data_IF_500035302871
#
_entry.id   IF_500035302871
#
_cell.length_a   1.000
_cell.length_b   1.000
_cell.length_c   1.000
_cell.angle_alpha   90.00
_cell.angle_beta   90.00
_cell.angle_gamma   90.00
#
_symmetry.space_group_name_H-M   'P 1'
#
loop_
_entity.id
_entity.type
_entity.pdbx_description
1 polymer ?
#
# COMPACT_ATOMS: atom_id res chain seq x y z
N UNK A 1 1.95 41.06 17.65
CA UNK A 1 2.08 40.22 19.16
C UNK A 1 2.27 39.15 18.52
N UNK A 2 3.90 38.38 18.56
CA UNK A 2 3.42 36.77 18.14
C UNK A 2 3.58 36.30 19.64
N UNK A 3 2.51 35.34 19.69
CA UNK A 3 2.44 34.11 20.69
C UNK A 3 3.87 33.13 20.39
N UNK A 4 4.86 33.42 21.17
CA UNK A 4 5.81 32.19 21.71
C UNK A 4 5.40 31.43 22.47
N UNK A 5 4.49 30.19 21.87
CA UNK A 5 4.31 29.12 23.05
C UNK A 5 5.39 28.54 23.65
N UNK A 6 6.15 28.96 24.29
CA UNK A 6 6.85 28.01 25.34
C UNK A 6 6.12 26.82 25.85
N UNK A 7 6.17 25.87 25.14
CA UNK A 7 5.46 24.80 26.24
C UNK A 7 6.01 24.02 27.19
N UNK A 8 6.33 24.30 28.41
CA UNK A 8 6.53 23.47 29.21
C UNK A 8 6.35 21.99 29.36
N UNK A 9 7.17 21.22 29.06
CA UNK A 9 7.27 19.72 28.90
C UNK A 9 6.97 19.19 30.33
N UNK A 10 5.66 19.51 30.41
CA UNK A 10 4.92 18.17 31.62
C UNK A 10 4.87 17.09 30.69
N UNK A 11 4.96 16.08 30.68
CA UNK A 11 5.04 14.43 29.81
C UNK A 11 3.25 14.77 29.87
N UNK A 12 2.99 14.74 28.45
CA UNK A 12 1.52 14.89 28.10
C UNK A 12 1.25 13.14 27.80
N UNK A 13 -0.04 12.73 28.65
CA UNK A 13 -0.10 11.48 28.25
C UNK A 13 -0.29 11.63 26.59
N UNK A 14 0.06 10.00 26.16
CA UNK A 14 0.18 9.88 25.11
C UNK A 14 -1.65 10.35 24.42
N UNK A 15 -1.64 11.29 23.66
CA UNK A 15 -3.26 11.12 23.01
C UNK A 15 -3.38 9.62 22.53
N UNK A 16 -4.62 9.27 23.29
CA UNK A 16 -5.38 7.96 22.73
C UNK A 16 -5.64 8.30 20.69
N UNK A 17 -5.24 7.51 20.31
CA UNK A 17 -5.11 7.70 18.96
C UNK A 17 -7.19 7.45 19.01
N UNK A 18 -6.94 8.46 18.20
CA UNK A 18 -9.13 8.16 17.49
C UNK A 18 -9.37 7.28 16.56
N UNK A 19 -10.37 6.79 16.87
CA UNK A 19 -10.87 6.21 15.57
C UNK A 19 -11.80 6.97 14.98
N UNK A 20 -11.93 6.95 13.94
CA UNK A 20 -13.25 7.29 12.55
C UNK A 20 -14.14 6.08 12.92
N UNK A 21 -15.33 6.64 13.40
CA UNK A 21 -16.24 5.72 12.91
C UNK A 21 -16.71 5.47 11.72
N UNK A 22 -16.79 6.43 11.01
CA UNK A 22 -16.79 5.25 9.38
C UNK A 22 -15.81 5.01 8.89
N UNK A 23 -14.46 5.09 9.78
CA UNK A 23 -12.97 3.72 8.93
C UNK A 23 -13.32 2.97 9.54
N UNK A 24 -14.12 2.36 10.69
CA UNK A 24 -14.57 1.38 11.70
C UNK A 24 -15.66 0.87 10.70
N UNK A 25 -17.02 1.14 10.38
CA UNK A 25 -17.84 0.86 9.23
C UNK A 25 -17.20 0.22 8.12
N UNK A 26 -16.29 0.84 7.35
CA UNK A 26 -15.55 0.24 6.58
C UNK A 26 -14.95 -0.86 6.53
N UNK A 27 -14.16 -1.19 7.63
CA UNK A 27 -13.46 -2.06 8.26
C UNK A 27 -14.58 -3.36 8.38
N UNK A 28 -15.46 -2.88 9.36
CA UNK A 28 -16.40 -3.69 9.65
C UNK A 28 -17.06 -4.74 8.52
N UNK A 29 -16.90 -4.06 6.87
CA UNK A 29 -17.80 -4.62 5.71
C UNK A 29 -16.82 -5.62 5.33
N UNK A 30 -15.57 -5.64 5.49
CA UNK A 30 -14.34 -6.70 5.18
C UNK A 30 -14.92 -8.60 5.67
N UNK A 31 -15.42 -9.44 4.63
CA UNK A 31 -15.73 -10.40 5.15
C UNK A 31 -14.88 -11.52 4.39
N UNK A 32 -14.83 -12.13 5.59
CA UNK A 32 -13.20 -13.33 4.98
C UNK A 32 -14.09 -14.67 4.21
N UNK A 33 -15.13 -14.96 4.13
CA UNK A 33 -16.18 -15.88 3.63
C UNK A 33 -16.37 -15.29 2.05
N UNK A 34 -16.58 -14.07 1.76
CA UNK A 34 -16.42 -13.52 0.46
C UNK A 34 -14.74 -13.86 -0.53
N UNK A 35 -14.09 -13.41 0.52
CA UNK A 35 -12.74 -13.15 0.52
C UNK A 35 -12.19 -14.85 -0.33
N UNK A 36 -12.54 -16.32 0.54
CA UNK A 36 -12.13 -17.04 -0.14
C UNK A 36 -13.30 -17.57 -1.37
N UNK A 37 -14.24 -16.88 -0.94
CA UNK A 37 -15.44 -17.52 -3.00
C UNK A 37 -15.02 -16.78 -3.47
N UNK A 38 -14.12 -15.49 -3.53
CA UNK A 38 -13.05 -15.04 -4.72
C UNK A 38 -11.67 -15.48 -5.25
N UNK A 39 -11.22 -16.17 -4.32
CA UNK A 39 -9.80 -16.84 -3.89
C UNK A 39 -10.20 -18.20 -4.97
N UNK A 40 -11.21 -18.77 -4.53
CA UNK A 40 -11.74 -20.49 -4.73
C UNK A 40 -12.17 -19.94 -6.48
N UNK A 41 -13.16 -19.21 -6.77
CA UNK A 41 -13.18 -18.83 -8.34
C UNK A 41 -12.24 -18.58 -9.42
N UNK A 42 -10.80 -17.55 -8.56
CA UNK A 42 -9.78 -17.67 -9.73
C UNK A 42 -9.29 -18.58 -9.89
N UNK A 43 -8.84 -19.56 -8.56
CA UNK A 43 -7.95 -21.11 -8.52
C UNK A 43 -9.35 -21.75 -9.99
N UNK A 44 -10.11 -21.81 -10.25
CA UNK A 44 -11.13 -22.80 -10.80
C UNK A 44 -10.90 -22.34 -12.28
N UNK A 45 -10.54 -21.33 -12.56
CA UNK A 45 -9.74 -21.06 -13.76
C UNK A 45 -8.51 -21.76 -14.23
N UNK A 46 -7.96 -22.74 -13.63
CA UNK A 46 -6.93 -23.85 -13.80
C UNK A 46 -5.79 -23.31 -14.01
N UNK A 47 -5.28 -22.21 -15.09
CA UNK A 47 -4.22 -21.71 -15.10
C UNK A 47 -4.74 -19.86 -15.18
N UNK A 48 -4.18 -19.07 -15.05
CA UNK A 48 -4.05 -17.62 -15.30
C UNK A 48 -3.25 -16.85 -15.65
N UNK A 49 -2.51 -17.78 -16.39
CA UNK A 49 -0.73 -18.02 -17.13
C UNK A 49 -1.23 -16.22 -18.11
N UNK A 50 -0.13 -15.49 -18.11
CA UNK A 50 -0.38 -13.96 -19.28
C UNK A 50 -0.78 -14.59 -20.03
N UNK A 51 -0.26 -15.88 -20.70
CA UNK A 51 -0.55 -16.33 -22.63
C UNK A 51 -1.05 -17.83 -22.57
N UNK A 52 -1.96 -17.76 -21.65
CA UNK A 52 -2.95 -18.66 -21.86
C UNK A 52 -4.01 -18.50 -22.95
N UNK A 53 -4.52 -17.22 -23.10
CA UNK A 53 -5.67 -16.91 -23.54
C UNK A 53 -6.81 -17.71 -23.12
N UNK A 54 -7.99 -18.21 -23.88
CA UNK A 54 -9.02 -19.35 -23.79
C UNK A 54 -8.79 -20.67 -24.09
N UNK A 55 -8.41 -21.79 -22.85
CA UNK A 55 -8.41 -23.05 -23.18
C UNK A 55 -8.92 -23.90 -22.82
N UNK A 56 -10.15 -23.73 -23.57
CA UNK A 56 -11.36 -24.79 -23.25
C UNK A 56 -12.71 -23.49 -22.24
N UNK A 57 -13.78 -24.28 -21.96
CA UNK A 57 -14.63 -23.72 -20.89
C UNK A 57 -13.66 -23.47 -19.93
N UNK A 58 -13.96 -22.08 -19.64
CA UNK A 58 -13.55 -21.32 -18.25
C UNK A 58 -12.45 -21.48 -17.91
N UNK A 59 -11.45 -21.58 -18.52
CA UNK A 59 -9.84 -22.04 -18.54
C UNK A 59 -9.37 -21.08 -18.87
N UNK A 60 -8.60 -20.60 -18.70
CA UNK A 60 -7.27 -19.28 -19.02
C UNK A 60 -7.44 -17.88 -18.29
N UNK A 61 -6.47 -17.29 -18.84
CA UNK A 61 -6.89 -15.80 -18.35
C UNK A 61 -7.41 -15.13 -19.07
N UNK A 62 -8.25 -15.10 -20.16
CA UNK A 62 -9.32 -14.54 -20.64
C UNK A 62 -10.94 -14.58 -20.03
N UNK A 63 -11.17 -15.72 -19.60
CA UNK A 63 -12.01 -15.94 -18.87
C UNK A 63 -11.84 -15.41 -17.65
N UNK A 64 -11.02 -15.72 -17.00
CA UNK A 64 -10.53 -15.11 -15.33
C UNK A 64 -10.88 -13.50 -15.70
N UNK A 65 -10.30 -12.77 -16.81
CA UNK A 65 -10.46 -11.82 -16.95
C UNK A 65 -12.12 -11.10 -17.05
N UNK A 66 -13.06 -12.06 -17.76
CA UNK A 66 -14.09 -11.39 -17.72
C UNK A 66 -14.95 -11.74 -17.14
N UNK A 67 -14.77 -12.71 -16.11
CA UNK A 67 -15.18 -12.75 -14.38
C UNK A 67 -14.69 -11.42 -13.98
N UNK A 68 -13.85 -10.92 -13.36
CA UNK A 68 -13.30 -10.41 -12.94
C UNK A 68 -14.27 -8.68 -13.41
N UNK A 69 -14.14 -8.72 -14.71
CA UNK A 69 -14.89 -7.40 -15.50
C UNK A 69 -16.29 -7.29 -14.55
N UNK A 70 -16.81 -8.73 -14.63
CA UNK A 70 -18.50 -8.58 -14.29
C UNK A 70 -17.97 -8.58 -12.36
N UNK A 71 -17.22 -8.79 -12.00
CA UNK A 71 -17.16 -8.33 -10.31
C UNK A 71 -17.35 -6.98 -10.00
N UNK A 72 -16.22 -6.46 -10.47
CA UNK A 72 -16.01 -5.12 -10.43
C UNK A 72 -17.67 -4.19 -10.49
N UNK A 73 -18.06 -4.68 -12.19
CA UNK A 73 -19.15 -3.93 -12.28
C UNK A 73 -20.57 -4.27 -11.30
N UNK A 74 -20.18 -5.80 -10.75
CA UNK A 74 -21.75 -5.81 -10.38
C UNK A 74 -21.37 -4.75 -8.79
N UNK A 75 -19.96 -4.92 -8.14
CA UNK A 75 -19.43 -4.05 -7.11
C UNK A 75 -20.03 -2.47 -7.18
N UNK A 76 -19.22 -2.14 -8.33
CA UNK A 76 -19.81 -0.62 -8.84
C UNK A 76 -21.45 -0.60 -9.37
N UNK A 77 -22.20 -1.10 -9.31
CA UNK A 77 -23.65 -0.84 -9.34
C UNK A 77 -24.40 -0.16 -8.68
N UNK A 78 -24.47 0.73 -8.38
CA UNK A 78 -25.23 1.84 -7.93
C UNK A 78 -24.84 2.50 -6.60
N UNK A 79 -23.43 2.39 -7.43
CA UNK A 79 -22.38 3.16 -6.55
C UNK A 79 -21.61 3.94 -6.82
N UNK A 80 -20.34 5.27 -6.21
CA UNK A 80 -20.14 5.80 -6.33
C UNK A 80 -18.65 5.45 -7.52
N UNK A 81 -18.25 4.10 -7.48
CA UNK A 81 -17.36 3.24 -8.07
C UNK A 81 -17.46 3.90 -9.22
N UNK A 82 -16.42 4.13 -10.05
CA UNK A 82 -16.55 4.33 -11.95
C UNK A 82 -15.56 2.95 -12.30
N UNK A 83 -15.83 2.05 -12.92
CA UNK A 83 -15.11 1.35 -13.97
C UNK A 83 -13.58 2.16 -14.58
N UNK A 84 -12.97 0.85 -14.32
CA UNK A 84 -11.12 1.48 -14.67
C UNK A 84 -10.71 0.25 -15.65
N UNK A 85 -9.77 0.23 -16.85
CA UNK A 85 -9.48 -0.35 -17.15
C UNK A 85 -8.19 0.02 -18.44
N UNK A 86 -7.44 -0.62 -18.31
CA UNK A 86 -5.77 -0.19 -18.95
C UNK A 86 -5.14 -1.11 -20.19
N UNK A 87 -5.54 -1.04 -21.33
CA UNK A 87 -5.24 -2.02 -22.32
C UNK A 87 -4.27 -1.67 -22.82
N UNK A 88 -3.03 -2.58 -22.93
CA UNK A 88 -2.51 -2.53 -24.29
C UNK A 88 -1.94 -3.95 -25.15
N UNK A 89 -0.93 -3.89 -26.08
CA UNK A 89 -0.85 -5.09 -26.46
C UNK A 89 1.52 -5.22 -26.03
N UNK A 90 1.25 -6.23 -24.93
CA UNK A 90 3.04 -6.14 -24.93
C UNK A 90 3.84 -6.94 -25.92
N UNK A 91 4.58 -6.23 -26.34
CA UNK A 91 5.39 -7.20 -27.47
C UNK A 91 6.14 -8.28 -26.86
N UNK A 92 6.52 -9.09 -28.23
CA UNK A 92 7.78 -10.26 -27.53
C UNK A 92 8.74 -10.01 -27.09
N UNK A 93 9.34 -10.89 -26.16
CA UNK A 93 10.35 -10.24 -25.71
C UNK A 93 11.58 -11.31 -25.62
N UNK A 94 11.08 -12.63 -26.21
CA UNK A 94 11.98 -13.80 -26.26
C UNK A 94 12.48 -14.19 -24.98
N UNK A 95 12.07 -14.03 -23.67
CA UNK A 95 11.89 -14.34 -22.80
C UNK A 95 11.27 -15.27 -21.71
N UNK A 96 10.28 -14.27 -21.26
CA UNK A 96 8.85 -14.28 -20.91
C UNK A 96 7.50 -14.09 -21.39
N UNK A 97 7.74 -12.96 -22.70
CA UNK A 97 6.53 -13.55 -23.49
C UNK A 97 7.37 -13.70 -25.18
N UNK A 98 6.59 -14.71 -25.10
CA UNK A 98 6.87 -16.06 -26.48
C UNK A 98 6.34 -14.95 -27.17
N UNK A 99 4.90 -14.50 -27.54
CA UNK A 99 4.67 -13.60 -28.32
C UNK A 99 3.90 -12.41 -27.92
N UNK A 100 3.44 -11.43 -29.06
CA UNK A 100 2.73 -10.69 -28.39
C UNK A 100 1.30 -10.73 -27.42
N UNK A 101 1.16 -10.41 -26.41
CA UNK A 101 0.20 -10.61 -25.80
C UNK A 101 -0.76 -9.30 -24.99
N UNK A 102 -2.24 -9.51 -25.41
CA UNK A 102 -2.70 -8.25 -24.93
C UNK A 102 -2.75 -8.12 -23.32
N UNK A 103 -2.56 -7.66 -22.53
CA UNK A 103 -2.64 -6.78 -21.66
C UNK A 103 -3.42 -6.01 -20.88
N UNK A 104 -4.53 -6.33 -19.56
CA UNK A 104 -5.94 -6.02 -19.57
C UNK A 104 -5.63 -5.58 -17.60
N UNK A 105 -5.09 -4.41 -17.25
CA UNK A 105 -5.32 -4.13 -15.97
C UNK A 105 -7.02 -3.58 -15.68
N UNK A 106 -7.68 -3.91 -14.67
CA UNK A 106 -8.87 -3.44 -14.71
C UNK A 106 -9.61 -3.58 -13.26
N UNK A 107 -10.21 -2.85 -13.05
CA UNK A 107 -10.58 -2.68 -11.56
C UNK A 107 -11.97 -0.97 -11.34
N UNK A 108 -11.90 -0.31 -10.60
CA UNK A 108 -12.55 0.52 -10.12
C UNK A 108 -11.90 1.61 -9.44
N UNK A 109 -12.51 2.50 -9.91
CA UNK A 109 -12.16 4.04 -8.93
C UNK A 109 -12.94 4.60 -8.34
N UNK A 110 -12.83 4.87 -6.98
CA UNK A 110 -13.98 5.50 -5.93
C UNK A 110 -13.25 7.49 -6.04
N UNK A 111 -13.71 8.23 -7.10
CA UNK A 111 -13.61 9.77 -6.90
C UNK A 111 -13.30 9.88 -5.97
N UNK A 112 -12.08 11.31 -5.71
CA UNK A 112 -12.28 12.07 -4.45
C UNK A 112 -13.33 13.30 -4.87
N UNK A 113 -13.73 13.76 -3.73
CA UNK A 113 -14.71 14.93 -3.59
C UNK A 113 -13.74 16.48 -3.31
N UNK A 114 -12.50 16.42 -2.69
CA UNK A 114 -11.94 17.55 -3.14
C UNK A 114 -11.51 18.19 -4.60
N UNK A 115 -11.76 19.16 -4.72
CA UNK A 115 -11.67 19.60 -6.25
C UNK A 115 -10.24 20.02 -6.14
N UNK A 116 -9.41 20.70 -4.71
CA UNK A 116 -7.95 21.17 -4.76
C UNK A 116 -7.48 19.61 -4.88
N UNK A 117 -7.52 18.78 -4.71
CA UNK A 117 -7.29 17.42 -4.51
C UNK A 117 -7.42 16.32 -5.81
N UNK A 118 -8.25 16.62 -7.04
CA UNK A 118 -8.32 15.93 -7.67
C UNK A 118 -7.30 15.32 -8.92
N UNK A 119 -6.39 15.47 -8.72
CA UNK A 119 -5.39 14.60 -9.23
C UNK A 119 -4.53 14.09 -8.11
N UNK A 120 -5.10 13.88 -6.70
CA UNK A 120 -3.96 12.96 -6.19
C UNK A 120 -4.97 11.54 -5.94
N UNK A 121 -4.01 10.56 -5.80
CA UNK A 121 -4.65 9.56 -6.10
C UNK A 121 -3.99 8.50 -4.81
N UNK A 122 -4.84 7.30 -4.15
CA UNK A 122 -4.18 6.41 -3.60
C UNK A 122 -4.53 5.57 -4.74
N UNK A 123 -3.57 3.83 -4.87
CA UNK A 123 -3.71 3.24 -5.31
C UNK A 123 -3.24 1.51 -4.75
N UNK A 124 -4.19 0.68 -4.83
CA UNK A 124 -4.20 -0.48 -4.63
C UNK A 124 -4.25 -1.58 -5.41
N UNK A 125 -3.47 -2.44 -5.65
CA UNK A 125 -3.02 -3.55 -6.60
C UNK A 125 -2.94 -4.89 -6.02
N UNK A 126 -3.50 -6.10 -7.33
CA UNK A 126 -2.79 -7.30 -6.70
C UNK A 126 -3.08 -7.58 -8.00
N UNK A 127 -2.11 -8.81 -8.81
CA UNK A 127 -2.17 -9.49 -9.85
C UNK A 127 -3.00 -10.79 -10.14
N UNK A 128 -3.52 -10.83 -11.30
CA UNK A 128 -4.73 -11.87 -11.67
C UNK A 128 -4.12 -13.18 -12.43
N UNK A 129 -3.37 -12.50 -12.94
CA UNK A 129 -1.92 -13.66 -13.74
C UNK A 129 -1.48 -14.93 -12.58
N UNK A 130 -1.16 -16.13 -12.94
CA UNK A 130 -0.33 -17.01 -12.39
C UNK A 130 0.60 -18.02 -13.36
N UNK A 131 1.83 -18.33 -12.58
CA UNK A 131 2.62 -19.68 -13.49
C UNK A 131 2.20 -20.94 -12.39
N UNK A 132 2.83 -21.88 -13.41
CA UNK A 132 3.46 -23.10 -12.66
C UNK A 132 4.80 -23.06 -12.70
N UNK A 133 5.19 -24.27 -12.12
CA UNK A 133 6.96 -24.28 -11.93
C UNK A 133 7.64 -23.61 -13.08
N UNK A 134 7.25 -23.63 -14.56
CA UNK A 134 8.06 -23.48 -15.38
C UNK A 134 7.21 -21.99 -16.03
N UNK A 135 8.19 -20.96 -15.57
CA UNK A 135 7.41 -19.52 -16.20
C UNK A 135 6.88 -19.10 -17.39
N UNK A 136 7.39 -20.32 -18.71
CA UNK A 136 6.80 -20.24 -20.14
C UNK A 136 5.69 -21.33 -20.18
N UNK A 137 5.18 -21.63 -18.93
CA UNK A 137 4.45 -22.77 -20.29
C UNK A 137 2.87 -22.49 -19.53
N UNK A 138 2.27 -21.82 -20.26
CA UNK A 138 0.60 -21.25 -20.28
C UNK A 138 -0.23 -22.15 -20.26
N UNK A 139 -0.04 -23.57 -20.13
CA UNK A 139 -0.99 -24.74 -20.22
C UNK A 139 -1.28 -25.53 -19.05
N UNK A 140 0.00 -25.94 -18.34
CA UNK A 140 0.04 -26.48 -16.78
C UNK A 140 -1.04 -25.62 -15.92
N UNK A 141 -1.60 -26.46 -15.00
CA UNK A 141 -2.37 -26.30 -13.59
C UNK A 141 -1.41 -25.26 -13.25
N UNK A 142 -1.39 -23.88 -12.62
CA UNK A 142 -1.36 -23.02 -11.68
C UNK A 142 -2.66 -21.94 -11.06
N UNK A 143 -3.15 -22.71 -10.22
CA UNK A 143 -4.46 -22.46 -9.12
C UNK A 143 -4.06 -20.76 -8.87
N UNK A 144 -2.44 -20.57 -8.58
CA UNK A 144 -2.51 -19.34 -8.05
C UNK A 144 -3.26 -18.61 -6.60
N UNK A 145 -3.73 -19.61 -5.78
CA UNK A 145 -4.20 -19.07 -4.69
C UNK A 145 -4.10 -18.07 -3.82
N UNK A 146 -2.48 -18.32 -3.51
CA UNK A 146 -2.03 -17.02 -2.28
C UNK A 146 -1.08 -16.47 -3.52
N UNK A 147 -0.62 -16.49 -4.78
CA UNK A 147 0.01 -15.87 -5.93
C UNK A 147 -0.49 -15.67 -6.71
N UNK A 148 -1.51 -14.60 -6.96
CA UNK A 148 -2.14 -13.84 -6.40
C UNK A 148 -3.71 -13.51 -6.34
N UNK A 149 -4.67 -14.73 -6.43
CA UNK A 149 -5.95 -14.53 -6.24
C UNK A 149 -6.11 -13.56 -4.90
N UNK A 150 -5.28 -14.09 -3.63
CA UNK A 150 -5.29 -13.42 -2.53
C UNK A 150 -5.57 -12.14 -2.53
N UNK A 151 -4.88 -11.25 -3.18
CA UNK A 151 -4.78 -9.80 -3.64
C UNK A 151 -5.47 -9.48 -4.07
N UNK A 152 -6.09 -9.74 -5.09
CA UNK A 152 -7.45 -9.55 -5.61
C UNK A 152 -8.62 -9.56 -5.02
N UNK A 153 -8.32 -10.88 -4.56
CA UNK A 153 -9.61 -10.69 -3.67
C UNK A 153 -9.63 -9.61 -2.32
N UNK A 154 -8.84 -9.22 -1.84
CA UNK A 154 -8.62 -7.77 -1.28
C UNK A 154 -8.72 -6.84 -1.75
N UNK A 155 -8.51 -6.49 -3.32
CA UNK A 155 -8.83 -5.77 -4.37
C UNK A 155 -10.55 -5.16 -4.56
N UNK A 156 -10.92 -6.21 -4.54
CA UNK A 156 -12.61 -6.19 -4.49
C UNK A 156 -13.52 -5.97 -3.44
N UNK A 157 -12.71 -6.81 -2.29
CA UNK A 157 -13.77 -6.96 -0.99
C UNK A 157 -13.26 -5.32 -0.35
N UNK A 158 -12.14 -4.38 -0.60
CA UNK A 158 -11.77 -2.93 -0.08
C UNK A 158 -12.68 -1.77 -1.23
N UNK A 159 -12.76 -2.28 -2.86
CA UNK A 159 -13.56 -1.88 -3.26
C UNK A 159 -15.14 -1.77 -2.90
N UNK A 160 -15.50 -3.00 -2.51
CA UNK A 160 -17.18 -2.93 -1.51
C UNK A 160 -17.39 -2.44 -0.75
N UNK A 161 -16.46 -2.25 0.80
CA UNK A 161 -16.19 -1.90 1.13
C UNK A 161 -16.46 -0.16 1.74
N UNK A 162 -15.66 0.89 0.65
CA UNK A 162 -15.98 1.86 0.35
C UNK A 162 -16.49 2.28 -0.95
N UNK A 163 -17.22 1.70 -1.29
CA UNK A 163 -17.72 1.57 -2.31
C UNK A 163 -18.93 3.33 -2.22
N UNK A 164 -19.42 3.61 -1.17
CA UNK A 164 -20.70 4.57 -1.23
C UNK A 164 -19.74 5.49 -0.32
N UNK A 165 -18.46 5.72 -0.13
CA UNK A 165 -17.75 6.90 0.68
C UNK A 165 -17.43 8.01 -0.28
N UNK A 166 -17.26 8.95 0.39
CA UNK A 166 -16.68 10.18 0.12
C UNK A 166 -15.26 10.80 0.67
N UNK A 167 -14.38 10.25 -0.16
CA UNK A 167 -12.69 10.37 0.19
C UNK A 167 -12.71 11.61 -0.38
N UNK A 168 -11.35 12.40 0.23
CA UNK A 168 -11.05 13.42 -0.43
C UNK A 168 -9.92 13.45 -1.64
N UNK A 169 -9.37 12.53 -2.03
CA UNK A 169 -8.63 12.00 -3.14
C UNK A 169 -9.45 10.78 -3.50
N UNK A 170 -9.02 10.06 -4.88
CA UNK A 170 -9.49 8.85 -5.67
C UNK A 170 -8.57 8.43 -5.03
N UNK A 171 -9.54 6.88 -5.14
CA UNK A 171 -8.62 5.89 -4.63
C UNK A 171 -9.07 4.47 -5.77
N UNK A 172 -7.93 3.76 -6.11
CA UNK A 172 -7.76 2.79 -7.00
C UNK A 172 -7.78 1.61 -6.33
N UNK A 173 -8.63 0.63 -7.50
CA UNK A 173 -8.66 -0.79 -7.08
C UNK A 173 -8.39 -1.75 -8.24
N UNK A 174 -7.01 -2.08 -8.40
CA UNK A 174 -7.13 -2.45 -9.85
C UNK A 174 -6.15 -3.85 -9.41
N UNK A 175 -6.66 -4.75 -10.51
CA UNK A 175 -6.41 -5.99 -10.33
C UNK A 175 -5.28 -6.36 -12.03
N UNK A 176 -3.99 -6.41 -12.06
CA UNK A 176 -3.46 -6.27 -12.61
C UNK A 176 -2.80 -7.27 -13.55
N UNK A 177 -2.69 -7.20 -14.42
CA UNK A 177 -1.76 -8.74 -15.54
C UNK A 177 -0.76 -8.86 -15.69
N UNK A 178 0.25 -9.85 -15.69
CA UNK A 178 1.67 -9.87 -16.63
C UNK A 178 2.60 -9.50 -15.73
N UNK A 179 2.53 -9.50 -13.93
CA UNK A 179 3.21 -9.49 -12.56
C UNK A 179 4.22 -10.57 -13.07
N UNK A 180 4.26 -11.90 -13.63
CA UNK A 180 4.84 -12.81 -13.28
C UNK A 180 5.48 -12.82 -14.63
N UNK A 181 5.40 -12.26 -15.80
CA UNK A 181 6.18 -12.04 -16.81
C UNK A 181 6.80 -10.35 -16.64
N UNK A 182 7.14 -10.13 -15.25
CA UNK A 182 8.01 -9.02 -15.17
C UNK A 182 7.53 -7.91 -14.97
N UNK A 183 6.32 -7.85 -13.96
CA UNK A 183 5.68 -6.56 -13.72
C UNK A 183 4.96 -5.31 -15.21
N UNK A 184 4.49 -6.10 -15.97
CA UNK A 184 4.19 -5.21 -17.21
C UNK A 184 3.18 -4.77 -16.88
N UNK A 185 1.80 -5.05 -16.76
CA UNK A 185 0.71 -4.51 -16.45
C UNK A 185 1.04 -3.23 -15.26
N UNK A 186 1.81 -3.52 -14.75
CA UNK A 186 1.82 -2.68 -13.51
C UNK A 186 2.43 -1.48 -14.01
N UNK A 187 3.72 -1.74 -14.48
CA UNK A 187 4.88 -0.64 -14.98
C UNK A 187 4.10 -0.10 -16.69
N UNK A 188 3.20 -0.09 -16.70
CA UNK A 188 2.21 0.45 -18.09
C UNK A 188 1.25 1.51 -16.79
N UNK A 189 0.50 0.85 -15.76
CA UNK A 189 -0.53 1.50 -15.14
C UNK A 189 0.54 2.78 -14.38
N UNK A 190 1.62 2.03 -13.85
CA UNK A 190 2.32 3.24 -12.63
C UNK A 190 2.76 4.43 -14.14
N UNK A 191 3.45 4.37 -15.13
CA UNK A 191 3.75 5.12 -16.36
C UNK A 191 2.82 5.81 -16.96
N UNK A 192 1.48 5.50 -17.43
CA UNK A 192 0.02 6.01 -17.54
C UNK A 192 -0.25 7.20 -16.82
N UNK A 193 -0.07 6.70 -15.10
CA UNK A 193 -0.88 7.42 -14.05
C UNK A 193 0.54 8.70 -13.96
N UNK A 194 1.85 8.58 -14.13
CA UNK A 194 2.76 9.55 -14.36
C UNK A 194 2.12 10.74 -15.04
N UNK A 195 1.91 10.13 -16.56
CA UNK A 195 1.72 10.74 -17.95
C UNK A 195 0.63 11.48 -17.51
N UNK A 196 -0.50 11.04 -17.58
CA UNK A 196 -2.11 11.77 -17.18
C UNK A 196 -1.92 12.60 -15.53
N UNK A 197 -0.24 12.90 -15.12
CA UNK A 197 -0.10 14.22 -14.14
C UNK A 197 -1.06 13.67 -12.63
N UNK A 198 -0.96 12.39 -12.29
CA UNK A 198 -1.54 11.84 -11.28
C UNK A 198 -0.75 11.69 -9.69
N UNK A 199 -0.70 12.53 -8.94
CA UNK A 199 -0.18 12.47 -7.84
C UNK A 199 -0.66 11.47 -7.22
N UNK A 200 0.02 9.90 -7.44
CA UNK A 200 -0.12 8.75 -6.17
C UNK A 200 0.62 9.40 -4.94
N UNK A 201 -0.56 9.38 -4.04
CA UNK A 201 0.31 9.46 -2.02
C UNK A 201 0.50 8.50 -1.66
N UNK A 202 0.00 7.37 -2.36
CA UNK A 202 0.28 6.28 -1.68
C UNK A 202 -0.15 4.86 -2.37
N UNK A 203 0.73 4.06 -2.51
CA UNK A 203 0.73 2.77 -3.69
C UNK A 203 1.19 1.97 -2.70
N UNK A 204 -0.09 0.21 -2.38
CA UNK A 204 0.35 -1.24 -1.94
C UNK A 204 -0.35 -1.69 -2.80
N UNK A 205 0.72 -3.04 -3.45
CA UNK A 205 0.80 -4.11 -4.03
C UNK A 205 0.54 -4.85 -2.84
N UNK A 206 -0.36 -5.80 -2.65
CA UNK A 206 -0.88 -7.01 -2.00
C UNK A 206 -0.69 -8.14 -2.69
N UNK A 207 0.33 -8.79 -2.06
CA UNK A 207 1.11 -10.23 -3.31
C UNK A 207 1.50 -11.18 -2.30
N UNK A 208 1.06 -12.45 -2.62
CA UNK A 208 1.70 -13.85 -1.70
C UNK A 208 0.71 -13.56 -0.03
N UNK A 209 -0.70 -12.86 0.28
CA UNK A 209 -1.42 -12.97 1.05
C UNK A 209 -2.15 -14.04 1.62
N UNK A 210 -2.44 -14.40 3.17
CA UNK A 210 -3.18 -15.34 3.44
C UNK A 210 -2.42 -16.39 3.90
N UNK A 211 -1.53 -17.24 2.97
CA UNK A 211 -1.32 -18.23 3.53
C UNK A 211 -0.90 -18.04 5.24
N UNK A 212 -1.09 -18.67 6.31
CA UNK A 212 -0.25 -18.99 7.70
C UNK A 212 0.24 -19.62 8.04
N UNK A 213 0.78 -21.00 7.10
CA UNK A 213 1.61 -22.03 7.59
C UNK A 213 3.27 -21.67 6.71
N UNK A 214 4.02 -21.78 7.49
CA UNK A 214 5.47 -21.69 6.76
C UNK A 214 5.41 -22.73 6.17
N UNK A 215 7.09 -22.75 5.56
CA UNK A 215 7.93 -24.25 5.24
C UNK A 215 8.21 -24.70 5.99
N UNK A 216 8.62 -24.66 7.23
CA UNK A 216 8.76 -24.84 8.18
C UNK A 216 7.87 -25.59 9.08
N UNK A 217 6.68 -25.12 9.17
CA UNK A 217 5.27 -25.83 9.61
C UNK A 217 4.96 -24.89 10.88
N UNK A 218 5.47 -23.84 10.89
CA UNK A 218 5.48 -22.55 12.04
C UNK A 218 3.79 -21.85 11.50
N UNK A 219 2.81 -21.77 12.07
CA UNK A 219 1.74 -20.95 11.86
C UNK A 219 1.81 -19.43 12.41
N UNK A 220 1.55 -18.69 11.43
CA UNK A 220 1.56 -17.14 12.04
C UNK A 220 0.61 -16.93 11.25
N UNK A 221 -0.57 -16.26 11.70
CA UNK A 221 -1.50 -15.50 11.50
C UNK A 221 -1.83 -14.69 11.99
N UNK A 222 -0.96 -13.57 12.78
CA UNK A 222 -1.27 -12.95 13.65
C UNK A 222 -0.13 -11.90 12.77
N UNK A 223 0.93 -12.01 12.03
CA UNK A 223 2.02 -11.01 11.94
C UNK A 223 1.65 -10.55 9.93
N UNK A 224 1.81 -9.47 9.73
CA UNK A 224 2.20 -9.60 8.14
C UNK A 224 3.31 -8.26 7.92
N UNK A 225 3.75 -8.72 6.49
CA UNK A 225 5.16 -7.89 6.27
C UNK A 225 4.77 -6.95 5.19
N UNK A 226 5.32 -5.46 6.03
CA UNK A 226 5.12 -4.22 4.43
C UNK A 226 6.80 -4.14 4.40
N UNK A 227 7.13 -4.72 3.04
CA UNK A 227 8.10 -4.25 2.33
C UNK A 227 8.20 -2.58 1.75
N UNK A 228 9.46 -1.77 2.47
CA UNK A 228 9.47 -0.47 1.74
C UNK A 228 10.96 0.04 1.52
N UNK A 229 11.08 0.52 0.58
CA UNK A 229 12.58 1.25 -0.06
C UNK A 229 12.75 2.14 1.18
N UNK A 230 13.93 2.03 1.57
CA UNK A 230 14.50 3.69 2.28
C UNK A 230 15.01 4.80 1.23
N UNK A 231 15.10 4.71 0.29
CA UNK A 231 15.83 5.59 -0.63
C UNK A 231 15.44 5.15 -2.03
N UNK A 232 14.54 6.28 -2.34
CA UNK A 232 14.02 6.09 -3.69
C UNK A 232 14.86 5.76 -4.98
N UNK A 233 14.62 5.11 -5.65
CA UNK A 233 15.59 4.80 -7.16
C UNK A 233 15.76 5.88 -8.08
N UNK A 234 14.54 6.64 -8.13
CA UNK A 234 13.70 7.94 -8.76
C UNK A 234 14.78 8.87 -7.97
N UNK A 235 15.48 8.89 -7.17
CA UNK A 235 16.11 10.24 -6.37
C UNK A 235 17.18 10.82 -7.41
N UNK A 236 16.61 12.04 -7.84
CA UNK A 236 17.40 12.92 -8.19
C UNK A 236 18.80 13.74 -7.26
N UNK A 237 19.80 14.38 -7.68
CA UNK A 237 21.10 14.43 -7.45
C UNK A 237 20.95 15.57 -6.25
N UNK A 238 19.66 16.68 -6.26
CA UNK A 238 19.31 17.64 -5.39
C UNK A 238 18.48 16.91 -4.30
N UNK A 239 17.97 15.52 -4.52
CA UNK A 239 16.84 15.32 -3.46
C UNK A 239 18.26 14.54 -2.88
N UNK A 240 18.93 13.89 -3.72
CA UNK A 240 20.20 13.34 -2.65
C UNK A 240 20.83 13.99 -1.89
N UNK A 241 21.46 15.17 -2.21
CA UNK A 241 22.92 16.14 -1.39
C UNK A 241 21.09 16.58 -0.17
N UNK A 242 20.25 16.93 -0.20
CA UNK A 242 19.09 16.98 0.58
C UNK A 242 19.16 16.15 1.97
N UNK A 243 18.72 15.09 1.25
CA UNK A 243 18.52 13.63 2.06
C UNK A 243 20.30 13.45 2.92
N UNK A 244 20.68 13.77 2.62
CA UNK A 244 22.61 13.47 3.36
C UNK A 244 22.58 14.57 4.02
N UNK A 245 22.01 15.81 3.85
CA UNK A 245 22.63 16.94 4.71
C UNK A 245 21.51 16.86 5.96
N UNK A 246 20.20 15.90 5.99
CA UNK A 246 19.26 16.04 7.21
C UNK A 246 19.46 14.65 7.49
N UNK A 247 20.03 13.67 7.19
CA UNK A 247 19.96 12.31 7.64
C UNK A 247 18.74 11.48 7.69
N UNK A 248 18.19 11.87 6.48
CA UNK A 248 16.73 11.20 6.69
C UNK A 248 16.63 9.76 5.10
N UNK A 249 18.00 9.17 5.76
CA UNK A 249 18.16 7.55 4.78
C UNK A 249 16.79 6.43 5.42
N UNK A 250 16.03 6.45 6.15
CA UNK A 250 15.15 6.01 6.60
C UNK A 250 13.54 6.90 6.51
N UNK A 251 13.55 7.84 6.05
CA UNK A 251 12.61 8.75 6.02
C UNK A 251 11.83 8.67 4.88
N UNK A 252 12.34 8.26 3.34
CA UNK A 252 11.77 8.61 2.42
C UNK A 252 10.35 8.07 2.35
N UNK A 253 9.58 8.77 1.11
CA UNK A 253 7.92 8.68 1.10
C UNK A 253 7.34 7.05 1.24
N UNK A 254 7.74 6.05 0.97
CA UNK A 254 7.28 4.45 0.77
C UNK A 254 7.71 4.01 2.55
N UNK A 255 8.64 4.77 3.01
CA UNK A 255 8.85 4.22 4.34
C UNK A 255 8.20 4.67 5.13
N UNK A 256 7.64 6.11 5.22
CA UNK A 256 6.79 6.40 5.78
C UNK A 256 5.12 6.29 5.18
N UNK A 257 4.60 5.66 4.14
CA UNK A 257 3.74 5.27 4.09
C UNK A 257 3.96 3.47 4.80
N UNK A 258 4.29 2.87 4.74
CA UNK A 258 4.67 1.70 5.33
C UNK A 258 4.58 2.23 7.03
N UNK A 259 5.21 3.02 7.38
CA UNK A 259 4.86 3.34 9.04
C UNK A 259 3.66 3.73 8.97
N UNK A 260 3.25 4.21 8.32
CA UNK A 260 1.40 5.00 8.34
C UNK A 260 0.47 3.76 8.46
N UNK A 261 0.46 2.57 7.34
CA UNK A 261 -0.50 1.73 7.58
C UNK A 261 -0.01 0.26 8.68
N UNK A 262 1.43 0.68 9.10
CA UNK A 262 1.27 0.12 10.11
C UNK A 262 1.01 0.57 11.72
N UNK A 263 0.79 1.82 11.75
CA UNK A 263 0.42 2.58 13.05
C UNK A 263 -1.45 2.43 12.89
N UNK A 264 -2.03 3.17 11.53
CA UNK A 264 -3.38 3.07 11.50
C UNK A 264 -3.98 1.72 11.47
N UNK A 265 -3.22 0.92 10.62
CA UNK A 265 -3.64 -0.84 9.94
C UNK A 265 -3.83 -1.09 11.90
N UNK A 266 -2.94 -1.50 12.25
CA UNK A 266 -2.95 -2.06 13.25
C UNK A 266 -4.07 -1.58 14.68
N UNK A 267 -4.41 0.01 14.60
CA UNK A 267 -5.33 0.70 15.22
C UNK A 267 -6.87 0.08 14.82
N UNK A 268 -7.08 -0.45 13.29
CA UNK A 268 -8.01 -0.93 13.08
C UNK A 268 -8.65 -2.63 12.87
N UNK A 269 -7.41 -2.98 13.25
CA UNK A 269 -7.20 -4.37 13.11
C UNK A 269 -6.89 -5.35 14.01
N UNK A 270 -7.69 -5.10 15.03
CA UNK A 270 -7.07 -6.18 16.02
C UNK A 270 -6.60 -7.56 15.65
N UNK A 271 -5.63 -8.24 16.59
CA UNK A 271 -4.86 -9.43 16.38
C UNK A 271 -4.06 -9.39 15.26
N UNK A 272 -3.62 -8.35 14.53
CA UNK A 272 -2.49 -8.75 13.35
C UNK A 272 -1.57 -7.49 13.84
N UNK A 273 -0.62 -7.68 13.84
CA UNK A 273 0.56 -7.19 13.89
C UNK A 273 1.71 -6.75 12.48
N UNK A 274 2.20 -5.58 12.08
CA UNK A 274 2.36 -5.06 10.70
C UNK A 274 3.92 -4.90 10.70
N UNK A 275 4.90 -5.77 10.30
CA UNK A 275 6.33 -5.51 10.58
C UNK A 275 6.65 -5.04 9.24
N UNK A 276 7.06 -3.36 9.15
CA UNK A 276 7.85 -2.84 8.10
C UNK A 276 9.52 -3.23 7.94
N UNK A 277 9.54 -4.14 6.83
CA UNK A 277 10.28 -4.69 6.41
C UNK A 277 11.90 -3.49 5.89
N UNK A 278 12.81 -3.56 5.97
CA UNK A 278 13.37 -2.09 5.77
C UNK A 278 14.23 -2.27 4.81
N UNK A 279 13.71 -3.15 3.40
CA UNK A 279 13.93 -2.90 2.44
C UNK A 279 13.06 -3.13 1.46
N UNK A 280 13.57 -2.95 0.10
CA UNK A 280 12.12 -2.74 -0.99
C UNK A 280 11.67 -3.74 -1.22
N UNK A 281 11.93 -5.06 -1.27
CA UNK A 281 11.32 -6.70 -1.45
C UNK A 281 12.20 -7.38 -0.92
N UNK A 282 12.12 -9.00 -1.03
CA UNK A 282 12.81 -9.85 -0.95
C UNK A 282 13.84 -10.09 -2.07
N UNK A 283 15.32 -11.04 -1.40
CA UNK A 283 16.26 -10.54 -2.17
C UNK A 283 15.72 -11.24 -3.89
N UNK A 284 16.31 -10.83 -4.63
CA UNK A 284 16.17 -11.11 -6.49
C UNK A 284 14.88 -11.52 -6.93
N UNK A 285 13.93 -10.61 -5.80
CA UNK A 285 12.10 -10.68 -6.11
C UNK A 285 11.69 -9.54 -6.03
N UNK A 286 10.34 -9.24 -6.42
CA UNK A 286 9.80 -8.04 -6.81
C UNK A 286 8.21 -8.17 -6.52
N UNK A 287 7.33 -7.43 -6.75
CA UNK A 287 5.91 -7.32 -6.96
C UNK A 287 5.79 -5.83 -7.33
N UNK A 288 4.47 -5.70 -8.08
CA UNK A 288 3.89 -4.28 -8.46
C UNK A 288 4.37 -3.39 -8.27
N UNK A 289 4.81 -3.00 -6.58
CA UNK A 289 5.11 -2.08 -6.17
C UNK A 289 5.99 -1.26 -6.56
N UNK A 290 7.26 -1.79 -7.00
CA UNK A 290 8.42 -1.72 -7.77
C UNK A 290 8.23 -0.89 -8.98
N UNK A 291 7.15 -1.04 -9.89
CA UNK A 291 6.83 -0.51 -10.98
C UNK A 291 6.45 1.34 -10.65
N UNK A 292 5.79 1.15 -9.72
CA UNK A 292 5.61 2.61 -9.16
C UNK A 292 6.66 3.36 -8.13
N UNK A 293 7.45 2.30 -7.63
CA UNK A 293 8.27 2.91 -6.56
C UNK A 293 9.90 3.46 -7.70
N UNK A 294 9.44 2.99 -9.17
CA UNK A 294 10.69 3.56 -10.07
C UNK A 294 10.10 4.55 -11.11
N UNK A 295 9.11 4.88 -10.43
CA UNK A 295 8.31 5.88 -11.00
C UNK A 295 8.44 7.22 -10.05
N UNK A 296 8.64 6.93 -9.06
CA UNK A 296 9.10 8.00 -7.42
C UNK A 296 7.83 8.08 -6.72
N UNK A 297 6.51 7.18 -7.10
CA UNK A 297 5.64 7.07 -5.84
C UNK A 297 5.99 6.36 -4.92
N UNK A 298 5.20 6.75 -3.78
CA UNK A 298 5.41 5.87 -2.49
C UNK A 298 4.71 4.61 -2.78
N UNK A 299 5.48 3.85 -2.68
CA UNK A 299 5.15 2.27 -2.97
C UNK A 299 5.36 1.45 -1.97
N UNK A 300 4.68 0.31 -1.17
CA UNK A 300 4.80 -0.88 -0.65
C UNK A 300 4.42 -2.02 -1.22
N UNK A 301 4.82 -3.31 -0.55
CA UNK A 301 4.07 -4.34 -0.41
C UNK A 301 3.81 -5.35 0.80
N UNK A 302 2.44 -5.60 1.00
CA UNK A 302 1.70 -5.88 1.83
C UNK A 302 2.07 -7.90 1.68
N UNK A 303 2.41 -8.45 2.28
CA UNK A 303 2.52 -9.62 2.26
C UNK A 303 2.37 -10.74 3.67
N UNK A 304 2.81 -11.71 3.77
CA UNK A 304 1.84 -12.62 4.93
C UNK A 304 3.48 -12.78 5.57
N UNK A 305 3.12 -13.70 6.66
CA UNK A 305 4.70 -13.43 7.81
C UNK A 305 5.30 -14.59 7.35
N UNK A 306 5.05 -15.85 6.68
CA UNK A 306 6.30 -16.42 6.23
C UNK A 306 5.54 -17.43 5.10
N UNK A 307 6.44 -17.27 4.28
CA UNK A 307 6.60 -17.85 3.13
C UNK A 307 6.26 -18.91 2.77
N UNK A 308 5.40 -20.04 1.85
CA UNK A 308 6.03 -21.48 2.10
C UNK A 308 6.40 -22.07 0.52
N UNK A 309 6.88 -22.07 0.40
CA UNK A 309 7.95 -22.27 -1.29
C UNK A 309 7.46 -23.85 -1.89
N UNK A 310 6.72 -23.82 -0.60
CA UNK A 310 5.96 -25.64 -1.95
C UNK A 310 4.77 -25.12 -2.33
N UNK A 311 4.01 -23.81 -2.02
CA UNK A 311 2.99 -22.99 -2.96
C UNK A 311 3.10 -22.30 -3.80
N UNK A 312 4.54 -21.31 -4.05
CA UNK A 312 5.02 -20.40 -4.52
C UNK A 312 5.30 -20.85 -5.93
N UNK A 313 4.73 -20.63 -7.07
CA UNK A 313 5.33 -20.95 -8.30
C UNK A 313 5.46 -22.21 -8.22
N UNK A 314 4.80 -23.50 -7.95
CA UNK A 314 4.72 -24.93 -7.79
C UNK A 314 3.84 -25.56 -8.98
N UNK A 315 3.93 -26.24 -9.53
CA UNK A 315 2.69 -26.91 -10.53
C UNK A 315 2.45 -27.88 -9.38
N UNK A 316 0.91 -28.24 -9.34
CA UNK A 316 0.34 -28.84 -8.24
C UNK A 316 0.57 -30.46 -8.56
N UNK A 317 1.22 -30.65 -7.76
CA UNK A 317 1.53 -32.44 -7.30
C UNK A 317 1.85 -32.72 -5.78
N UNK A 318 2.11 -34.49 -5.62
CA UNK A 318 2.66 -34.86 -4.98
C UNK A 318 3.77 -35.71 -5.31
N UNK A 319 4.81 -35.56 -4.33
CA UNK A 319 6.21 -36.03 -4.31
C UNK A 319 6.60 -36.37 -3.10
N UNK A 320 6.98 -37.68 -2.47
CA UNK A 320 7.33 -38.07 -1.60
C UNK A 320 6.53 -38.10 -0.29
N UNK A 321 5.18 -37.69 -0.66
CA UNK A 321 4.72 -37.50 0.21
C UNK A 321 4.22 -36.20 0.74
N UNK A 322 4.93 -34.84 -0.05
CA UNK A 322 4.37 -33.38 0.25
C UNK A 322 4.00 -33.23 -1.17
N UNK A 323 3.04 -32.28 -0.65
CA UNK A 323 2.19 -31.50 -1.40
C UNK A 323 2.61 -30.28 -1.74
N UNK A 324 2.72 -30.05 -3.34
CA UNK A 324 3.24 -28.89 -3.78
C UNK A 324 1.83 -28.23 -4.94
N UNK A 325 2.14 -27.00 -4.86
CA UNK A 325 1.03 -26.02 -5.66
C UNK A 325 0.96 -24.85 -4.58
N UNK A 326 -0.05 -24.20 -5.32
CA UNK A 326 -0.97 -22.81 -4.86
C UNK A 326 -2.11 -22.91 -4.99
N UNK A 327 -2.97 -23.90 -4.21
CA UNK A 327 -4.14 -24.50 -3.97
C UNK A 327 -4.70 -23.86 -3.13
N UNK A 328 -6.36 -23.74 -3.17
CA UNK A 328 -6.93 -22.89 -2.23
C UNK A 328 -6.92 -23.53 -0.56
N UNK A 329 -6.42 -24.73 -0.55
CA UNK A 329 -6.50 -25.25 0.92
C UNK A 329 -5.47 -24.57 1.99
N UNK A 330 -4.50 -23.49 1.18
CA UNK A 330 -3.62 -23.30 1.81
C UNK A 330 -3.97 -21.85 2.33
N UNK A 331 -5.60 -21.51 1.78
CA UNK A 331 -5.66 -19.82 1.63
C UNK A 331 -6.38 -20.01 3.31
N UNK A 332 -5.70 -19.04 4.46
CA UNK A 332 -6.89 -18.97 5.49
C UNK A 332 -7.23 -17.43 5.32
N UNK A 333 -8.92 -17.67 5.27
CA UNK A 333 -9.31 -15.87 4.54
C UNK A 333 -9.99 -15.68 6.42
N UNK A 334 -9.51 -16.22 7.21
CA UNK A 334 -9.49 -15.30 8.36
C UNK A 334 -8.70 -14.15 8.35
N UNK A 335 -7.38 -15.17 8.30
CA UNK A 335 -5.91 -14.10 8.46
C UNK A 335 -6.02 -12.71 7.18
N UNK A 336 -6.26 -13.64 6.17
CA UNK A 336 -6.47 -12.88 4.80
C UNK A 336 -7.12 -11.58 5.22
N UNK A 337 -8.40 -11.90 5.73
CA UNK A 337 -9.37 -10.78 6.23
C UNK A 337 -8.50 -9.62 7.15
N UNK A 338 -7.88 -10.12 8.31
CA UNK A 338 -7.16 -9.50 9.16
C UNK A 338 -6.27 -8.40 8.43
N UNK A 339 -5.39 -9.14 7.78
CA UNK A 339 -4.70 -8.13 6.95
C UNK A 339 -5.72 -7.02 5.88
N UNK A 340 -6.21 -7.69 5.45
CA UNK A 340 -7.31 -6.48 4.49
C UNK A 340 -8.12 -5.52 5.11
N UNK A 341 -8.32 -5.50 6.53
CA UNK A 341 -9.25 -4.74 7.33
C UNK A 341 -8.05 -4.08 7.76
N UNK A 342 -6.56 -3.95 8.08
CA UNK A 342 -5.38 -3.28 8.31
C UNK A 342 -5.20 -2.40 7.76
N UNK A 343 -4.89 -2.99 6.01
CA UNK A 343 -4.89 -2.21 4.72
C UNK A 343 -6.30 -1.17 4.44
N UNK A 344 -7.39 -1.97 4.32
CA UNK A 344 -8.06 -0.78 4.10
C UNK A 344 -8.55 0.11 5.29
N UNK A 345 -8.20 -0.11 6.15
CA UNK A 345 -8.24 0.65 7.55
C UNK A 345 -7.45 2.22 7.22
N UNK A 346 -5.89 1.93 7.36
CA UNK A 346 -5.41 3.09 6.40
C UNK A 346 -5.67 3.57 5.33
N UNK A 347 -5.85 3.38 4.10
CA UNK A 347 -6.55 3.64 3.26
C UNK A 347 -7.44 4.75 3.58
N UNK A 348 -8.83 4.18 4.26
CA UNK A 348 -10.21 4.67 4.36
C UNK A 348 -9.59 6.02 5.09
N UNK A 349 -8.98 5.83 6.34
CA UNK A 349 -8.24 7.15 7.09
C UNK A 349 -7.33 8.01 6.43
N UNK A 350 -6.70 7.59 5.45
CA UNK A 350 -5.45 8.27 4.42
C UNK A 350 -6.45 8.97 3.54
N UNK A 351 -7.14 8.93 2.92
CA UNK A 351 -8.66 8.51 1.80
C UNK A 351 -9.23 10.14 2.49
N UNK A 352 -9.70 9.91 3.91
CA UNK A 352 -10.50 11.00 4.29
C UNK A 352 -9.55 12.54 5.26
N UNK A 353 -8.33 11.98 5.21
CA UNK A 353 -7.51 12.63 5.68
C UNK A 353 -7.47 14.64 5.38
N UNK A 354 -7.31 16.02 5.97
CA UNK A 354 -6.73 16.69 5.00
C UNK A 354 -5.99 16.37 4.41
N UNK A 355 -5.41 17.93 3.63
CA UNK A 355 -4.27 18.25 3.17
C UNK A 355 -2.95 17.93 3.80
N UNK A 356 -1.68 17.47 3.95
CA UNK A 356 -0.63 17.10 4.19
C UNK A 356 0.43 18.59 4.99
N UNK A 357 0.90 18.94 5.64
CA UNK A 357 1.73 20.37 5.92
C UNK A 357 2.65 19.82 4.89
N UNK A 358 2.76 21.86 4.29
CA UNK A 358 3.93 21.75 2.72
C UNK A 358 5.37 22.08 3.28
N UNK A 359 6.59 21.87 2.62
CA UNK A 359 7.51 23.12 2.70
C UNK A 359 7.98 23.37 4.49
N UNK A 360 8.21 21.84 5.06
CA UNK A 360 8.65 21.84 6.29
C UNK A 360 10.31 21.70 6.14
N UNK A 361 10.33 22.02 6.98
CA UNK A 361 12.09 23.13 7.56
C UNK A 361 12.32 22.74 8.97
N UNK A 362 13.70 22.23 9.06
CA UNK A 362 13.86 22.21 10.57
C UNK A 362 15.01 22.60 10.33
N UNK A 363 15.25 24.04 11.53
CA UNK A 363 16.30 24.95 12.24
C UNK A 363 17.52 24.20 13.10
N UNK A 364 18.29 24.75 13.71
CA UNK A 364 18.56 24.38 14.84
C UNK A 364 20.10 23.67 14.84
N UNK A 365 20.57 23.60 13.66
CA UNK A 365 21.99 22.42 13.28
C UNK A 365 23.12 23.06 14.58
N UNK A 366 22.87 24.73 14.94
CA UNK A 366 24.58 24.92 16.19
C UNK A 366 23.68 25.44 17.51
N UNK A 367 22.34 24.30 17.69
CA UNK A 367 21.55 25.24 18.73
C UNK A 367 21.30 24.30 19.73
N UNK A 368 21.30 24.41 21.09
CA UNK A 368 20.27 23.47 21.68
C UNK A 368 19.14 23.16 21.39
N UNK A 369 18.58 23.75 20.79
CA UNK A 369 16.81 23.90 20.48
C UNK A 369 16.68 23.43 18.73
N UNK A 370 15.71 22.72 18.98
CA UNK A 370 14.86 22.33 17.89
C UNK A 370 13.92 23.26 17.08
N UNK A 371 13.65 23.19 15.56
CA UNK A 371 12.94 24.45 14.99
C UNK A 371 12.37 23.83 13.83
N UNK A 372 11.23 23.88 13.66
CA UNK A 372 10.70 23.62 12.65
C UNK A 372 9.37 23.96 12.45
N UNK A 373 9.63 24.67 11.04
CA UNK A 373 8.70 25.31 10.50
C UNK A 373 7.86 24.77 9.06
N UNK A 374 6.38 24.75 8.85
CA UNK A 374 5.76 24.72 7.78
C UNK A 374 4.67 25.35 7.33
N UNK A 375 4.24 25.26 6.01
CA UNK A 375 3.26 26.36 5.55
C UNK A 375 1.53 24.85 5.90
N UNK A 376 0.62 25.35 6.16
CA UNK A 376 -0.85 24.70 6.33
C UNK A 376 -1.20 25.50 4.95
N UNK A 377 -2.10 24.15 4.33
CA UNK A 377 -2.76 23.94 3.17
C UNK A 377 -4.12 24.62 3.61
N UNK A 378 -4.40 25.50 2.90
CA UNK A 378 -5.51 26.19 2.94
C UNK A 378 -6.83 25.14 2.72
N UNK A 379 -7.34 24.08 3.64
CA UNK A 379 -7.95 22.59 3.89
C UNK A 379 -8.66 22.72 4.98
N UNK A 380 -10.08 23.63 5.28
CA UNK A 380 -10.86 23.69 6.77
C UNK A 380 -11.37 22.40 7.53
N UNK A 381 -10.78 21.00 6.86
CA UNK A 381 -10.81 19.84 7.65
C UNK A 381 -9.71 19.44 8.71
N UNK A 382 -8.71 20.54 8.38
CA UNK A 382 -7.24 20.64 9.54
C UNK A 382 -7.75 21.20 10.68
N UNK A 383 -7.78 20.14 11.96
CA UNK A 383 -8.33 20.78 12.93
C UNK A 383 -7.00 20.98 13.58
N UNK A 384 -5.69 19.99 13.10
CA UNK A 384 -4.45 20.18 14.17
C UNK A 384 -2.88 20.13 13.31
N UNK A 385 -1.94 20.25 13.55
CA UNK A 385 -0.89 20.01 13.20
C UNK A 385 -0.31 19.03 13.91
N UNK A 386 0.28 17.75 13.92
CA UNK A 386 0.94 16.59 14.92
C UNK A 386 2.16 16.87 14.18
N UNK A 387 3.01 17.04 15.43
CA UNK A 387 4.82 16.99 15.57
C UNK A 387 4.88 15.52 15.90
N UNK A 388 5.68 14.38 15.46
CA UNK A 388 6.19 13.26 15.64
C UNK A 388 8.23 13.58 15.36
N UNK A 389 8.49 13.17 16.37
CA UNK A 389 9.76 12.77 16.40
C UNK A 389 10.10 11.26 16.94
N UNK A 390 11.37 11.15 16.38
CA UNK A 390 12.25 9.40 16.96
C UNK A 390 13.12 10.01 17.28
N UNK A 391 14.12 8.89 18.42
CA UNK A 391 15.55 9.02 18.59
C UNK A 391 16.40 8.57 16.87
N UNK A 392 17.55 9.49 16.42
CA UNK A 392 18.11 8.71 15.59
C UNK A 392 18.50 7.38 15.23
N UNK A 393 18.46 7.14 16.19
CA UNK A 393 18.68 5.26 16.69
C UNK A 393 17.79 4.15 16.40
N UNK A 394 16.64 5.06 16.17
CA UNK A 394 15.00 4.13 16.58
C UNK A 394 14.51 4.17 14.40
N UNK A 395 13.53 3.99 14.36
CA UNK A 395 12.58 3.55 13.22
C UNK A 395 11.69 3.66 13.20
N UNK A 396 10.99 3.80 14.73
CA UNK A 396 9.47 4.00 15.17
C UNK A 396 9.53 5.53 15.46
N UNK A 397 8.32 6.04 14.84
CA UNK A 397 7.65 7.78 15.33
C UNK A 397 7.38 7.30 16.70
N UNK A 398 7.67 8.32 17.38
CA UNK A 398 6.76 8.37 18.75
C UNK A 398 5.96 9.67 18.21
N UNK A 399 4.93 9.39 18.71
CA UNK A 399 3.90 10.75 18.58
C UNK A 399 3.69 11.64 19.70
N UNK A 400 3.95 12.92 19.08
CA UNK A 400 4.78 13.95 20.70
C UNK A 400 3.19 14.45 21.11
N UNK A 401 2.65 15.62 20.19
CA UNK A 401 1.39 16.56 20.79
C UNK A 401 0.27 17.13 19.34
N UNK A 402 -0.71 17.18 19.62
CA UNK A 402 -1.18 18.05 18.72
C UNK A 402 -1.03 19.14 19.26
N UNK A 403 -0.34 19.86 18.45
CA UNK A 403 0.33 21.43 18.18
C UNK A 403 -1.40 22.83 17.94
N UNK A 404 -2.46 22.46 17.45
CA UNK A 404 -2.97 23.18 16.98
C UNK A 404 -2.92 23.86 15.62
N UNK A 405 -3.99 24.82 15.11
CA UNK A 405 -3.36 25.02 13.64
C UNK A 405 -2.42 26.19 13.26
N UNK A 406 -1.12 26.02 14.23
CA UNK A 406 0.22 26.63 14.20
C UNK A 406 0.84 25.70 13.16
N UNK A 407 2.10 26.93 12.40
CA UNK A 407 3.24 26.20 11.26
C UNK A 407 4.69 26.72 11.91
N UNK A 408 4.72 26.91 12.80
CA UNK A 408 6.00 26.55 13.83
C UNK A 408 5.77 25.58 15.20
N UNK A 409 7.09 25.50 15.01
CA UNK A 409 6.90 25.23 17.07
C UNK A 409 8.46 24.96 16.78
N UNK A 410 9.18 25.46 18.39
CA UNK A 410 10.53 25.07 18.70
C UNK A 410 10.31 24.30 20.59
N UNK A 411 11.11 23.83 20.06
CA UNK A 411 11.48 22.42 21.05
C UNK A 411 12.86 23.04 21.46
N UNK A 412 12.76 23.48 23.10
CA UNK A 412 13.89 23.70 23.76
C UNK A 412 14.48 22.55 24.55
N UNK A 413 16.07 22.44 23.97
CA UNK A 413 17.11 21.19 24.65
C UNK A 413 16.75 19.98 24.15
N UNK A 414 16.27 20.16 23.09
CA UNK A 414 15.70 18.88 22.22
C UNK A 414 17.34 19.44 20.78
N UNK A 415 18.43 19.24 20.29
CA UNK A 415 19.22 18.79 19.18
C UNK A 415 18.70 18.27 18.36
N UNK A 416 19.29 18.54 17.37
CA UNK A 416 18.94 18.40 15.51
C UNK A 416 19.34 16.77 15.53
N UNK A 417 20.39 16.32 16.21
CA UNK A 417 21.21 15.30 16.29
C UNK A 417 21.50 14.17 16.69
N UNK A 418 20.55 14.30 17.69
CA UNK A 418 19.85 12.88 18.63
C UNK A 418 18.31 12.54 17.70
N UNK A 419 17.60 13.39 17.16
CA UNK A 419 16.17 13.62 17.13
C UNK A 419 16.44 13.57 15.13
N UNK A 420 14.90 12.76 14.52
CA UNK A 420 14.35 13.02 13.60
C UNK A 420 13.02 13.48 14.04
N UNK A 421 12.54 14.29 12.83
CA UNK A 421 11.02 14.97 13.09
C UNK A 421 10.30 14.67 12.00
N UNK A 422 9.56 14.52 12.11
CA UNK A 422 7.98 14.76 11.12
C UNK A 422 7.03 16.05 11.00
N UNK A 423 5.85 16.24 10.73
CA UNK A 423 5.11 16.75 10.65
C UNK A 423 3.63 16.21 10.14
N UNK A 424 2.63 16.42 10.66
CA UNK A 424 1.26 15.95 9.84
C UNK A 424 0.20 16.41 9.97
N UNK A 425 -0.72 16.57 9.26
CA UNK A 425 -2.47 17.16 9.67
C UNK A 425 -3.02 16.38 10.11
N UNK A 426 -4.25 16.34 11.03
CA UNK A 426 -5.02 15.66 11.47
C UNK A 426 -6.37 16.54 11.22
N UNK A 427 -7.19 15.74 10.89
CA UNK A 427 -9.09 16.30 11.49
C UNK A 427 -9.27 15.86 12.57
N UNK A 428 -10.85 16.40 12.91
CA UNK A 428 -11.48 16.26 13.86
C UNK A 428 -11.94 14.62 14.43
N UNK A 429 -11.79 14.16 13.53
CA UNK A 429 -12.11 12.61 13.82
C UNK A 429 -11.19 12.26 13.87
N UNK A 430 -9.83 12.34 13.50
CA UNK A 430 -8.40 11.60 13.90
C UNK A 430 -7.77 10.70 12.88
N UNK A 431 -8.71 11.23 11.54
CA UNK A 431 -7.79 10.95 10.10
C UNK A 431 -6.72 11.99 9.62
N UNK A 432 -5.38 11.56 9.86
CA UNK A 432 -4.28 11.83 10.05
C UNK A 432 -3.73 11.86 8.20
N UNK A 433 -2.70 12.97 7.71
CA UNK A 433 -1.98 12.88 6.23
C UNK A 433 -0.85 12.07 7.04
N UNK A 434 -0.26 11.51 5.65
CA UNK A 434 1.34 10.89 5.84
C UNK A 434 2.07 11.85 6.14
N UNK A 435 3.21 11.78 7.38
CA UNK A 435 3.59 12.42 8.47
C UNK A 435 4.99 12.91 6.90
N UNK A 436 5.06 14.40 7.12
CA UNK A 436 6.37 14.76 6.24
C UNK A 436 7.47 15.18 7.07
N UNK A 437 8.70 14.89 6.79
CA UNK A 437 9.95 14.72 7.26
C UNK A 437 10.12 15.91 6.15
N UNK A 438 11.42 17.12 7.15
CA UNK A 438 12.11 18.06 6.79
C UNK A 438 12.70 18.07 5.21
N UNK A 439 12.21 19.01 4.51
CA UNK A 439 13.02 19.02 3.35
C UNK A 439 13.65 20.05 2.77
N UNK A 440 13.93 20.64 3.96
CA UNK A 440 15.21 21.88 3.94
C UNK A 440 15.83 22.12 5.04
N UNK A 441 16.95 22.46 5.38
CA UNK A 441 17.45 23.70 6.46
C UNK A 441 17.00 24.63 6.74
N UNK A 442 16.54 25.06 7.49
CA UNK A 442 15.99 26.10 7.91
C UNK A 442 17.47 27.30 8.68
N UNK A 443 17.62 28.34 8.33
CA UNK A 443 18.32 29.47 8.67
C UNK A 443 17.93 30.09 9.77
#
# INVERSE_FOLDING_TARGET
MKLIAALLLSLPALAQERRDPRVEAVVARIDAARMQAIVKRLSEFGTRHTLSGTQGPGRGIVPAREWLKDEFAAVGKGSRLQPFEDRFIAPADGKRIATPAEIVNLGVVLPGTDAARAKQAIVMTGHYDSIPSDVMDPKTDAPGAIDDASGVSMALSMAAALRNEEPAVSVYFVAVAGEEQGLIGSQHLAQRLKSEGVAVLAMTSVDIAGNSEGQDGVRDSTTARLFSEGVPESETDAQRRLRLALGNENDGPAREWARYVQRVGELYSSGLKLRVMLRRDRIARGSDHMSFANQGFPAVRLSEARENYRGQHQTPRTENGVRFGDELWRFDAPYAARMCKALVGAIAALAFAPAPPQEVTLGGANSPDAKLRWKLPDDPRIATAVLYRRPADRIAWERMVALGKVSEVVLPSVNTDDWVFAVSTQDAAGNESIPQAPLAVGR
#
